data_IF_532275513574
#
_entry.id   IF_532275513574
#
_cell.length_a   1.000
_cell.length_b   1.000
_cell.length_c   1.000
_cell.angle_alpha   90.00
_cell.angle_beta   90.00
_cell.angle_gamma   90.00
#
_symmetry.space_group_name_H-M   'P 1'
#
loop_
_entity.id
_entity.type
_entity.pdbx_description
1 polymer ?
#
# COMPACT_ATOMS: atom_id res chain seq x y z
N UNK A 1 -29.91 22.80 3.14
CA UNK A 1 -28.10 22.71 2.97
C UNK A 1 -28.00 24.01 2.80
N UNK A 2 -27.24 24.80 3.85
CA UNK A 2 -27.44 26.11 3.32
C UNK A 2 -25.75 26.37 2.49
N UNK A 3 -25.63 27.09 1.67
CA UNK A 3 -24.07 27.92 1.43
C UNK A 3 -22.91 27.63 1.95
N UNK A 4 -23.22 28.18 3.17
CA UNK A 4 -21.72 27.80 3.87
C UNK A 4 -21.80 26.16 4.40
N UNK A 5 -22.33 25.22 4.93
CA UNK A 5 -22.49 23.64 4.94
C UNK A 5 -21.71 22.88 3.30
N UNK A 6 -22.04 24.08 2.23
CA UNK A 6 -21.57 23.54 0.67
C UNK A 6 -20.10 24.12 0.88
N UNK A 7 -19.53 25.23 1.45
CA UNK A 7 -17.64 25.39 1.67
C UNK A 7 -17.29 25.36 2.26
N UNK A 8 -18.13 24.65 4.14
CA UNK A 8 -17.21 23.82 4.74
C UNK A 8 -16.54 22.37 4.59
N UNK A 9 -17.57 22.03 3.15
CA UNK A 9 -17.52 20.67 3.22
C UNK A 9 -16.58 20.57 1.67
N UNK A 10 -16.41 21.52 0.90
CA UNK A 10 -15.78 21.71 0.41
C UNK A 10 -14.22 21.88 0.86
N UNK A 11 -13.95 22.92 1.34
CA UNK A 11 -12.67 23.09 2.46
C UNK A 11 -11.96 21.47 3.09
N UNK A 12 -12.96 20.79 3.84
CA UNK A 12 -12.51 19.79 4.13
C UNK A 12 -12.21 18.51 3.10
N UNK A 13 -12.73 18.51 2.63
CA UNK A 13 -12.34 17.67 1.23
C UNK A 13 -10.97 18.52 0.98
N UNK A 14 -11.18 19.47 -0.07
CA UNK A 14 -9.94 19.75 -1.43
C UNK A 14 -9.07 20.65 -0.50
N UNK A 15 -8.24 20.00 0.79
CA UNK A 15 -7.22 20.30 1.76
C UNK A 15 -6.11 19.91 0.18
N UNK A 16 -4.83 20.92 0.24
CA UNK A 16 -3.71 20.41 -0.35
C UNK A 16 -2.62 19.23 -0.09
N UNK A 17 -2.59 18.35 -0.07
CA UNK A 17 -2.03 17.12 -0.18
C UNK A 17 -0.52 17.53 0.11
N UNK A 18 0.64 16.97 0.72
CA UNK A 18 2.63 17.46 0.46
C UNK A 18 2.37 16.19 -0.20
N UNK A 19 3.63 16.15 -0.39
CA UNK A 19 4.74 15.03 -1.67
C UNK A 19 5.21 14.07 -0.58
N UNK A 20 4.78 13.23 -0.51
CA UNK A 20 5.97 11.73 -0.09
C UNK A 20 7.13 11.65 -0.49
N UNK A 21 7.69 11.26 0.22
CA UNK A 21 9.33 10.31 -0.39
C UNK A 21 9.50 10.10 -1.44
N UNK A 22 10.37 9.74 -2.29
CA UNK A 22 10.60 9.42 -3.67
C UNK A 22 10.28 7.55 -3.52
N UNK A 23 11.12 7.12 -2.28
CA UNK A 23 11.23 5.99 -1.89
C UNK A 23 9.85 5.53 -1.71
N UNK A 24 9.35 6.12 -1.32
CA UNK A 24 7.33 5.48 -0.07
C UNK A 24 7.13 4.11 -1.93
N UNK A 25 6.75 2.92 -1.09
CA UNK A 25 6.34 1.96 -2.04
C UNK A 25 4.67 2.23 -2.65
N UNK A 26 4.90 1.86 -3.79
CA UNK A 26 3.11 2.33 -4.36
C UNK A 26 2.38 1.05 -3.67
N UNK A 27 1.23 1.30 -3.37
CA UNK A 27 0.24 -0.04 -3.28
C UNK A 27 -0.26 -0.90 -4.61
N UNK A 28 0.37 -1.90 -4.56
CA UNK A 28 0.14 -2.76 -5.78
C UNK A 28 0.38 -4.66 -5.45
N UNK A 29 -0.68 -5.18 -6.03
CA UNK A 29 -0.59 -6.56 -5.59
C UNK A 29 -0.39 -7.04 -7.06
N UNK A 30 -0.32 -8.65 -6.56
CA UNK A 30 0.37 -9.31 -8.06
C UNK A 30 -0.37 -9.11 -9.54
N UNK A 31 -0.09 -9.17 -10.71
CA UNK A 31 -0.89 -9.24 -11.44
C UNK A 31 -0.83 -10.71 -11.91
N UNK A 32 -2.26 -11.22 -12.21
CA UNK A 32 -2.45 -12.28 -12.41
C UNK A 32 -2.47 -12.30 -14.13
N UNK A 33 -2.19 -11.60 -14.64
CA UNK A 33 -2.02 -11.89 -16.29
C UNK A 33 -0.24 -11.82 -16.79
N UNK A 34 0.37 -11.87 -15.68
CA UNK A 34 1.66 -12.70 -15.22
C UNK A 34 1.68 -14.11 -15.05
N UNK A 35 0.65 -14.98 -14.92
CA UNK A 35 0.08 -16.19 -14.96
C UNK A 35 0.22 -16.35 -13.73
N UNK A 36 0.64 -17.95 -12.84
CA UNK A 36 0.40 -18.12 -11.49
C UNK A 36 1.73 -18.76 -11.08
N UNK A 37 2.54 -17.40 -10.58
CA UNK A 37 3.79 -17.46 -9.94
C UNK A 37 3.98 -17.10 -8.22
N UNK A 38 3.66 -18.00 -7.73
CA UNK A 38 3.67 -18.22 -6.03
C UNK A 38 4.80 -17.31 -5.44
N UNK A 39 5.82 -17.34 -6.11
CA UNK A 39 7.46 -16.09 -5.62
C UNK A 39 6.77 -15.32 -5.36
N UNK A 40 6.35 -14.24 -6.53
CA UNK A 40 6.05 -13.14 -7.10
C UNK A 40 4.94 -13.16 -6.33
N UNK A 41 3.72 -13.90 -6.49
CA UNK A 41 2.78 -13.50 -5.42
C UNK A 41 2.73 -13.25 -4.09
N UNK A 42 3.56 -14.03 -3.03
CA UNK A 42 3.90 -13.73 -2.04
C UNK A 42 4.98 -12.70 -1.78
N UNK A 43 5.52 -12.36 -3.07
CA UNK A 43 6.53 -11.31 -2.68
C UNK A 43 5.49 -9.61 -3.38
N UNK A 44 4.10 -9.76 -3.65
CA UNK A 44 3.51 -8.75 -3.61
C UNK A 44 2.48 -7.94 -2.69
N UNK A 45 2.77 -9.16 -1.61
CA UNK A 45 2.20 -9.08 -0.18
C UNK A 45 2.74 -7.67 0.52
N UNK A 46 4.26 -7.45 0.63
CA UNK A 46 4.84 -6.41 0.49
C UNK A 46 4.06 -4.98 0.07
N UNK A 47 3.35 -4.77 -1.17
CA UNK A 47 3.14 -3.84 -1.02
C UNK A 47 1.48 -3.86 -1.57
N UNK A 48 1.04 -5.20 -1.02
CA UNK A 48 -0.59 -4.89 -1.11
C UNK A 48 -1.62 -4.38 -0.12
N UNK A 49 -1.23 -3.94 1.00
CA UNK A 49 -1.60 -3.10 2.25
C UNK A 49 -2.08 -4.42 2.90
N UNK A 50 -2.74 -3.77 4.45
CA UNK A 50 -3.51 -3.97 5.52
C UNK A 50 -2.75 -5.47 6.31
N UNK A 51 -3.20 -6.41 6.09
CA UNK A 51 -2.70 -7.68 6.43
C UNK A 51 -1.85 -8.40 5.57
N UNK A 52 -2.14 -8.31 4.24
CA UNK A 52 -0.74 -8.70 3.09
C UNK A 52 0.49 -8.36 3.50
N UNK A 53 0.81 -6.79 3.72
CA UNK A 53 2.26 -6.02 3.76
C UNK A 53 2.85 -7.09 5.38
N UNK A 54 1.33 -6.73 6.59
CA UNK A 54 2.03 -7.61 7.71
C UNK A 54 2.58 -8.88 7.67
N UNK A 55 1.93 -9.75 6.89
CA UNK A 55 2.49 -10.99 6.24
C UNK A 55 3.66 -11.42 5.64
N UNK A 56 3.46 -10.46 4.28
CA UNK A 56 5.09 -10.22 3.96
C UNK A 56 6.28 -9.60 4.59
N UNK A 57 6.44 -8.57 5.48
CA UNK A 57 7.43 -8.19 6.42
C UNK A 57 7.58 -9.94 7.33
N UNK A 58 6.83 -10.40 7.69
CA UNK A 58 6.54 -11.61 8.62
C UNK A 58 7.88 -12.58 7.43
N UNK A 59 7.23 -12.57 6.38
CA UNK A 59 7.66 -13.95 5.74
C UNK A 59 9.65 -13.05 5.52
N UNK A 60 9.84 -11.54 5.11
CA UNK A 60 11.33 -11.46 4.93
C UNK A 60 12.17 -11.27 5.69
N UNK A 61 11.92 -11.10 7.76
CA UNK A 61 12.18 -11.25 8.75
C UNK A 61 12.58 -12.77 9.20
N UNK A 62 11.82 -13.56 8.95
CA UNK A 62 12.32 -14.95 8.97
C UNK A 62 13.26 -15.72 8.05
N UNK A 63 13.00 -14.91 6.93
CA UNK A 63 14.03 -15.08 5.56
C UNK A 63 15.44 -14.79 6.59
N UNK A 64 15.46 -13.17 6.81
CA UNK A 64 16.78 -12.95 7.49
C UNK A 64 17.16 -13.82 8.24
N UNK A 65 16.81 -14.44 9.42
CA UNK A 65 17.34 -15.42 10.98
C UNK A 65 17.39 -16.46 10.13
N UNK A 66 17.05 -17.06 9.05
CA UNK A 66 17.44 -18.58 8.70
C UNK A 66 18.70 -18.34 7.98
N UNK A 67 19.21 -17.41 7.56
CA UNK A 67 20.74 -17.26 6.30
C UNK A 67 21.71 -16.37 7.33
N UNK A 68 21.40 -15.99 8.67
CA UNK A 68 22.92 -15.52 9.26
C UNK A 68 23.16 -16.07 10.45
#
# INVERSE_FOLDING_TARGET
MDAEDLESAQDAVLVKSEKMDDDTPKVRGYDFNEGIDYEKLLDSYLTTGFQATNLGLAIEVDGFRKYN
#
